data_IF_946513346714
#
_entry.id   IF_946513346714
#
_cell.length_a   1.000
_cell.length_b   1.000
_cell.length_c   1.000
_cell.angle_alpha   90.00
_cell.angle_beta   90.00
_cell.angle_gamma   90.00
#
_symmetry.space_group_name_H-M   'P 1'
#
loop_
_entity.id
_entity.type
_entity.pdbx_description
1 polymer ?
#
# COMPACT_ATOMS: atom_id res chain seq x y z
N UNK A 1 40.55 45.28 27.41
CA UNK A 1 41.62 44.12 27.10
C UNK A 1 40.56 42.85 26.82
N UNK A 2 41.10 42.48 25.07
CA UNK A 2 39.91 41.84 24.24
C UNK A 2 40.26 40.45 24.99
N UNK A 3 39.79 39.41 24.43
CA UNK A 3 39.73 38.40 23.97
C UNK A 3 38.53 37.66 23.40
N UNK A 4 38.14 38.39 21.93
CA UNK A 4 36.89 37.36 21.19
C UNK A 4 37.44 35.88 21.27
N UNK A 5 36.97 34.61 21.12
CA UNK A 5 37.09 33.43 20.07
C UNK A 5 36.16 32.15 20.14
N UNK A 6 35.27 31.97 19.22
CA UNK A 6 35.25 30.51 18.60
C UNK A 6 34.80 29.21 20.06
N UNK A 7 33.25 29.80 19.80
CA UNK A 7 32.63 28.47 19.81
C UNK A 7 31.01 28.35 19.06
N UNK A 8 30.75 29.65 18.83
CA UNK A 8 29.57 29.69 18.00
C UNK A 8 29.35 29.24 16.19
N UNK A 9 30.33 28.68 15.96
CA UNK A 9 30.28 27.97 14.84
C UNK A 9 29.97 26.30 15.26
N UNK A 10 28.80 26.39 14.39
CA UNK A 10 27.93 24.95 14.05
C UNK A 10 26.98 24.64 14.60
N UNK A 11 25.87 25.12 14.30
CA UNK A 11 24.41 25.08 13.53
C UNK A 11 23.58 25.56 13.32
N UNK A 12 24.16 26.51 11.93
CA UNK A 12 23.74 26.92 11.02
C UNK A 12 23.21 25.84 9.90
N UNK A 13 21.86 25.02 10.20
CA UNK A 13 21.24 24.63 9.00
C UNK A 13 21.50 25.27 8.17
N UNK A 14 21.96 25.11 6.54
CA UNK A 14 22.00 25.74 4.96
C UNK A 14 20.83 25.98 4.95
N UNK A 15 20.19 27.11 4.93
CA UNK A 15 19.15 27.85 4.45
C UNK A 15 18.38 26.99 3.47
N UNK A 16 18.11 25.74 2.97
CA UNK A 16 18.00 25.40 1.63
C UNK A 16 16.95 26.46 1.52
N UNK A 17 16.88 26.96 0.06
CA UNK A 17 16.80 27.80 -0.68
C UNK A 17 14.57 27.93 -0.48
N UNK A 18 14.22 28.38 0.13
CA UNK A 18 12.72 27.81 -0.22
C UNK A 18 11.98 28.30 -1.34
N UNK A 19 12.68 27.95 -2.62
CA UNK A 19 12.18 27.67 -3.90
C UNK A 19 10.78 27.34 -4.09
N UNK A 20 9.72 28.62 -3.57
CA UNK A 20 8.65 28.72 -3.85
C UNK A 20 8.47 28.68 -5.28
N UNK A 21 7.99 28.00 -5.48
CA UNK A 21 7.46 27.53 -7.18
C UNK A 21 5.86 27.67 -7.05
N UNK A 22 5.35 28.63 -6.66
CA UNK A 22 3.60 29.02 -6.34
C UNK A 22 3.45 29.11 -7.95
N UNK A 23 3.50 28.83 -8.53
CA UNK A 23 3.37 28.75 -10.08
C UNK A 23 2.00 28.07 -10.06
N UNK A 24 1.22 28.58 -11.35
CA UNK A 24 -0.26 27.75 -11.76
C UNK A 24 0.48 26.48 -12.09
N UNK A 25 1.14 26.05 -12.62
CA UNK A 25 1.42 24.69 -13.42
C UNK A 25 1.44 23.48 -12.49
N UNK A 26 1.81 24.06 -11.02
CA UNK A 26 1.75 23.12 -10.01
C UNK A 26 0.34 22.41 -9.67
N UNK A 27 -0.27 23.42 -9.78
CA UNK A 27 -1.76 23.37 -9.33
C UNK A 27 -2.76 22.45 -10.71
N UNK A 28 -2.32 22.89 -11.70
CA UNK A 28 -2.91 22.42 -12.82
C UNK A 28 -2.40 20.47 -13.01
N UNK A 29 -0.69 20.52 -12.51
CA UNK A 29 -0.38 18.90 -13.04
C UNK A 29 -0.98 18.20 -11.66
N UNK A 30 -1.16 18.78 -10.30
CA UNK A 30 -1.26 17.92 -9.00
C UNK A 30 -3.20 17.80 -9.27
N UNK A 31 -3.83 18.62 -9.88
CA UNK A 31 -5.12 18.69 -10.48
C UNK A 31 -5.07 17.48 -11.73
N UNK A 32 -4.07 17.12 -12.44
CA UNK A 32 -4.33 16.04 -13.55
C UNK A 32 -3.97 15.01 -13.50
N UNK A 33 -3.30 14.71 -12.59
CA UNK A 33 -2.51 13.43 -11.81
C UNK A 33 -3.90 13.27 -10.70
N UNK A 34 -5.10 13.62 -10.18
CA UNK A 34 -5.63 13.00 -9.56
C UNK A 34 -6.82 12.78 -10.25
N UNK A 35 -6.87 13.42 -11.63
CA UNK A 35 -8.19 13.15 -12.67
C UNK A 35 -7.66 11.76 -13.12
N UNK A 36 -6.39 11.43 -13.40
CA UNK A 36 -6.29 10.22 -13.91
C UNK A 36 -6.19 9.13 -13.11
N UNK A 37 -6.07 9.34 -11.34
CA UNK A 37 -5.63 8.20 -10.22
C UNK A 37 -7.48 7.71 -10.22
N UNK A 38 -8.53 8.90 -10.46
CA UNK A 38 -9.61 8.49 -9.93
C UNK A 38 -10.19 8.03 -11.29
N UNK A 39 -9.59 7.85 -12.99
CA UNK A 39 -10.50 7.36 -14.15
C UNK A 39 -9.58 6.02 -13.54
N UNK A 40 -8.34 6.05 -13.30
CA UNK A 40 -7.82 4.04 -13.18
C UNK A 40 -8.40 3.87 -11.89
N UNK A 41 -9.07 4.17 -10.89
CA UNK A 41 -9.64 3.57 -9.97
C UNK A 41 -10.61 3.03 -10.84
N UNK A 42 -11.55 3.93 -11.11
CA UNK A 42 -13.00 3.26 -12.07
C UNK A 42 -12.79 1.98 -12.71
N UNK A 43 -11.38 1.79 -13.63
CA UNK A 43 -11.04 1.31 -14.38
C UNK A 43 -10.87 -0.68 -13.56
N UNK A 44 -10.27 -0.20 -12.56
CA UNK A 44 -9.50 -0.81 -11.95
C UNK A 44 -10.98 -1.79 -11.34
N UNK A 45 -12.03 -0.64 -10.58
CA UNK A 45 -13.18 -1.56 -10.04
C UNK A 45 -14.01 -2.06 -10.76
N UNK A 46 -14.35 -1.90 -12.43
CA UNK A 46 -15.05 -2.29 -13.61
C UNK A 46 -14.60 -3.28 -13.90
N UNK A 47 -13.17 -3.63 -13.83
CA UNK A 47 -12.24 -4.67 -14.40
C UNK A 47 -12.49 -5.56 -13.39
N UNK A 48 -12.24 -5.57 -12.21
CA UNK A 48 -12.38 -6.57 -10.85
C UNK A 48 -13.54 -6.94 -10.51
N UNK A 49 -14.89 -6.23 -11.19
CA UNK A 49 -16.01 -7.13 -10.84
C UNK A 49 -16.21 -8.12 -12.19
N UNK A 50 -16.04 -7.32 -13.03
CA UNK A 50 -16.26 -7.68 -14.44
C UNK A 50 -15.55 -9.78 -13.99
N UNK A 51 -13.75 -9.63 -14.00
CA UNK A 51 -13.11 -10.66 -13.37
C UNK A 51 -13.99 -11.76 -12.12
N UNK A 52 -14.24 -10.82 -11.58
CA UNK A 52 -14.74 -12.12 -10.08
C UNK A 52 -16.13 -12.45 -10.84
N UNK A 53 -17.25 -11.70 -12.01
CA UNK A 53 -18.55 -12.49 -11.99
C UNK A 53 -17.92 -13.62 -12.93
N UNK A 54 -16.88 -13.15 -14.23
CA UNK A 54 -16.39 -14.69 -15.05
C UNK A 54 -15.87 -15.55 -14.00
N UNK A 55 -15.17 -15.39 -13.20
CA UNK A 55 -14.49 -16.72 -12.01
C UNK A 55 -15.79 -17.08 -11.60
N UNK A 56 -16.67 -16.58 -11.23
CA UNK A 56 -17.94 -17.87 -10.25
C UNK A 56 -18.34 -18.16 -11.70
N UNK A 57 -18.67 -17.59 -12.69
CA UNK A 57 -19.48 -18.66 -13.80
C UNK A 57 -18.15 -19.89 -13.92
N UNK A 58 -17.42 -19.56 -14.28
CA UNK A 58 -16.00 -20.63 -14.56
C UNK A 58 -15.63 -21.86 -13.66
N UNK A 59 -16.67 -21.43 -12.20
CA UNK A 59 -16.69 -22.65 -11.01
C UNK A 59 -18.08 -23.50 -10.76
N UNK A 60 -18.88 -22.67 -12.09
CA UNK A 60 -20.37 -23.03 -12.05
C UNK A 60 -20.43 -24.00 -13.38
N UNK A 61 -19.70 -23.80 -14.28
CA UNK A 61 -19.28 -24.29 -15.21
C UNK A 61 -18.39 -25.54 -15.14
N UNK A 62 -17.92 -25.62 -14.39
CA UNK A 62 -16.80 -26.92 -13.81
C UNK A 62 -17.20 -27.80 -12.25
N UNK A 63 -19.02 -27.22 -11.99
CA UNK A 63 -19.13 -28.18 -11.27
C UNK A 63 -18.28 -28.31 -9.60
N UNK A 64 -17.01 -27.52 -9.67
CA UNK A 64 -16.53 -27.72 -7.94
C UNK A 64 -15.85 -26.16 -8.29
N UNK A 65 -15.68 -26.45 -6.73
CA UNK A 65 -14.91 -24.69 -6.25
C UNK A 65 -13.30 -25.31 -5.57
N UNK A 66 -12.50 -24.64 -5.55
CA UNK A 66 -11.44 -25.27 -4.75
C UNK A 66 -10.90 -24.30 -3.98
N UNK A 67 -10.00 -24.35 -3.93
CA UNK A 67 -9.45 -23.35 -2.69
C UNK A 67 -8.27 -22.23 -3.08
N UNK A 68 -8.03 -22.20 -4.56
CA UNK A 68 -7.57 -21.03 -5.52
C UNK A 68 -8.47 -20.53 -6.16
N UNK A 69 -9.66 -21.14 -6.34
CA UNK A 69 -11.19 -20.52 -6.94
C UNK A 69 -11.65 -19.40 -5.97
N UNK A 70 -11.60 -19.61 -4.35
CA UNK A 70 -12.03 -18.89 -3.65
C UNK A 70 -10.83 -17.94 -3.04
N UNK A 71 -9.83 -18.36 -2.80
CA UNK A 71 -8.72 -17.21 -2.81
C UNK A 71 -8.64 -15.87 -4.12
N UNK A 72 -9.20 -16.18 -5.09
CA UNK A 72 -9.03 -15.25 -6.41
C UNK A 72 -10.14 -14.64 -6.09
N UNK A 73 -10.89 -14.93 -5.77
CA UNK A 73 -12.42 -14.29 -5.49
C UNK A 73 -12.20 -13.28 -4.08
N UNK A 74 -11.07 -13.58 -3.10
CA UNK A 74 -11.10 -13.05 -2.50
C UNK A 74 -10.45 -11.88 -2.59
N UNK A 75 -9.11 -12.22 -3.53
CA UNK A 75 -8.39 -10.88 -4.14
C UNK A 75 -9.03 -9.85 -4.75
N UNK A 76 -10.17 -10.00 -5.42
CA UNK A 76 -11.02 -9.36 -6.69
C UNK A 76 -11.60 -8.59 -5.17
N UNK A 77 -12.43 -9.29 -4.41
CA UNK A 77 -12.73 -8.23 -3.39
C UNK A 77 -11.99 -7.14 -2.22
N UNK A 78 -10.67 -7.69 -2.24
CA UNK A 78 -10.46 -6.99 -1.75
C UNK A 78 -9.54 -6.05 -2.51
N UNK A 79 -9.59 -5.87 -4.01
CA UNK A 79 -9.27 -4.95 -4.25
C UNK A 79 -10.07 -4.10 -4.88
N UNK A 80 -11.53 -4.60 -4.73
CA UNK A 80 -12.67 -3.53 -4.50
C UNK A 80 -12.22 -2.57 -3.28
N UNK A 81 -12.22 -3.28 -2.01
CA UNK A 81 -12.15 -2.91 -0.89
C UNK A 81 -11.37 -1.77 -0.69
N UNK A 82 -9.75 -2.15 -1.38
CA UNK A 82 -8.87 -1.36 -1.36
C UNK A 82 -9.42 0.20 -2.17
N UNK A 83 -9.98 0.04 -3.29
CA UNK A 83 -10.50 1.35 -4.03
C UNK A 83 -11.39 2.13 -3.24
N UNK A 84 -12.18 1.47 -2.26
CA UNK A 84 -13.47 2.00 -1.78
C UNK A 84 -12.53 3.12 -0.60
N UNK A 85 -11.56 2.15 0.12
CA UNK A 85 -10.89 3.19 1.47
C UNK A 85 -10.53 3.79 0.22
N UNK A 86 -9.73 3.89 -0.30
CA UNK A 86 -8.87 4.85 -1.67
C UNK A 86 -9.70 6.46 -1.67
N UNK A 87 -10.75 6.09 -2.03
CA UNK A 87 -11.71 6.76 -2.52
C UNK A 87 -12.09 8.02 -1.33
N UNK A 88 -12.40 7.27 0.13
CA UNK A 88 -12.56 7.51 1.10
C UNK A 88 -11.45 8.49 1.85
N UNK A 89 -10.22 7.66 1.40
CA UNK A 89 -9.21 8.25 2.38
C UNK A 89 -8.00 8.90 1.23
N UNK A 90 -7.88 8.83 0.26
CA UNK A 90 -7.23 9.50 -0.55
C UNK A 90 -5.73 9.03 -0.50
N UNK A 91 -5.39 7.73 0.61
CA UNK A 91 -4.42 7.08 0.66
C UNK A 91 -4.49 5.11 0.25
N UNK A 92 -4.01 4.54 -0.71
CA UNK A 92 -3.28 3.24 -0.97
C UNK A 92 -3.20 2.58 0.36
N UNK A 93 -4.76 1.30 0.73
CA UNK A 93 -3.92 0.80 1.91
C UNK A 93 -3.77 -0.10 1.67
N UNK A 94 -2.10 -0.53 2.12
CA UNK A 94 -0.90 -1.73 1.54
C UNK A 94 -1.28 -2.75 2.29
N UNK A 95 -1.86 -2.15 3.59
CA UNK A 95 -1.47 -3.23 4.97
C UNK A 95 -2.60 -4.22 4.60
N UNK A 96 -4.06 -4.30 4.39
CA UNK A 96 -4.78 -5.21 4.35
C UNK A 96 -4.44 -6.35 3.19
N UNK A 97 -3.94 -6.28 1.82
CA UNK A 97 -2.87 -7.34 0.94
C UNK A 97 -2.23 -8.23 1.08
N UNK A 98 -1.33 -7.60 2.54
CA UNK A 98 0.06 -7.94 3.07
C UNK A 98 -0.82 -9.19 3.82
N UNK A 99 -1.74 -8.92 4.73
CA UNK A 99 -2.41 -9.98 5.53
C UNK A 99 -3.40 -11.06 4.68
N UNK A 100 -3.79 -10.54 3.62
CA UNK A 100 -4.56 -11.26 2.54
C UNK A 100 -3.45 -12.89 2.13
N UNK A 101 -2.07 -11.88 1.40
CA UNK A 101 -1.35 -12.84 1.60
C UNK A 101 -0.62 -14.20 2.29
N UNK A 102 -0.47 -13.31 3.15
CA UNK A 102 -0.19 -14.29 4.56
C UNK A 102 -1.47 -15.23 4.96
N UNK A 103 -2.76 -15.00 4.52
CA UNK A 103 -3.51 -16.02 5.05
C UNK A 103 -4.00 -16.78 4.12
N UNK A 104 -3.80 -16.86 2.49
CA UNK A 104 -3.36 -18.10 1.60
C UNK A 104 -2.06 -18.19 1.72
N UNK A 105 -1.20 -18.11 1.91
CA UNK A 105 0.12 -18.66 2.18
C UNK A 105 0.02 -19.81 3.31
N UNK A 106 -0.89 -19.61 4.61
CA UNK A 106 -0.64 -20.08 5.24
C UNK A 106 -2.12 -21.75 5.06
N UNK A 107 -3.07 -21.09 4.36
CA UNK A 107 -3.26 -21.73 3.97
C UNK A 107 -3.43 -23.05 2.83
N UNK A 108 -2.67 -22.44 2.34
CA UNK A 108 -1.78 -23.70 1.15
C UNK A 108 -1.03 -24.24 1.96
N UNK A 109 -0.39 -24.21 2.93
CA UNK A 109 0.39 -25.03 3.73
C UNK A 109 0.02 -25.94 4.52
N UNK A 110 -1.52 -25.61 5.01
CA UNK A 110 -2.27 -26.64 5.58
C UNK A 110 -3.03 -27.71 4.99
N UNK A 111 -3.68 -27.12 3.50
CA UNK A 111 -4.29 -27.97 2.75
C UNK A 111 -3.03 -28.99 1.94
N UNK A 112 -2.37 -28.60 1.59
CA UNK A 112 -1.06 -29.47 0.63
C UNK A 112 0.06 -29.91 1.28
N UNK A 113 0.37 -29.83 2.81
CA UNK A 113 1.46 -30.63 3.42
C UNK A 113 1.68 -31.70 2.87
N UNK A 114 0.67 -32.72 2.77
CA UNK A 114 0.99 -34.20 2.29
C UNK A 114 1.53 -33.77 0.35
N UNK A 115 1.58 -32.69 -0.17
CA UNK A 115 1.67 -32.91 -1.32
C UNK A 115 3.06 -32.06 -1.88
N UNK A 116 3.50 -31.05 -0.29
CA UNK A 116 4.57 -30.36 -0.59
C UNK A 116 5.69 -31.02 -0.22
N UNK A 117 6.73 -31.09 -0.78
CA UNK A 117 8.15 -31.80 -0.60
C UNK A 117 8.73 -31.06 0.80
N UNK A 118 9.71 -31.06 1.76
CA UNK A 118 10.36 -30.90 2.90
C UNK A 118 10.75 -29.34 2.61
N UNK A 119 11.29 -29.37 1.82
CA UNK A 119 11.77 -27.91 0.99
C UNK A 119 10.99 -26.74 0.51
N UNK A 120 9.94 -27.46 0.09
CA UNK A 120 8.72 -26.15 -0.20
C UNK A 120 8.04 -25.83 0.81
N UNK A 121 7.70 -26.83 1.71
CA UNK A 121 7.46 -26.35 2.93
C UNK A 121 8.40 -25.47 3.88
N UNK A 122 9.43 -25.77 4.13
CA UNK A 122 10.45 -24.74 4.44
C UNK A 122 10.33 -23.09 3.83
N UNK A 123 10.32 -23.60 2.48
CA UNK A 123 10.83 -22.22 1.74
C UNK A 123 8.86 -21.43 1.68
N UNK A 124 8.02 -21.90 2.07
CA UNK A 124 7.08 -20.84 2.38
C UNK A 124 6.42 -20.78 3.66
N UNK A 125 6.60 -21.36 4.46
CA UNK A 125 7.09 -21.19 6.03
C UNK A 125 8.27 -19.64 6.47
N UNK A 126 9.15 -20.32 5.77
CA UNK A 126 9.90 -18.89 5.57
C UNK A 126 8.99 -17.74 5.15
N UNK A 127 8.84 -17.51 3.81
CA UNK A 127 8.20 -16.56 3.15
C UNK A 127 7.07 -16.13 3.88
N UNK A 128 5.92 -16.91 4.68
CA UNK A 128 5.20 -16.44 5.22
C UNK A 128 5.99 -15.29 6.67
N UNK A 129 6.97 -16.08 7.58
CA UNK A 129 7.71 -15.08 8.32
C UNK A 129 8.37 -13.62 7.92
N UNK A 130 9.36 -13.72 6.52
CA UNK A 130 9.40 -12.89 5.83
C UNK A 130 8.30 -11.61 5.56
N UNK A 131 7.44 -11.84 5.06
CA UNK A 131 6.01 -11.13 4.47
C UNK A 131 5.20 -10.34 6.19
N UNK A 132 5.21 -11.09 7.55
CA UNK A 132 5.19 -10.81 8.93
C UNK A 132 5.49 -10.00 9.12
N UNK A 133 7.55 -9.96 9.35
CA UNK A 133 8.30 -8.89 9.72
C UNK A 133 8.33 -7.70 8.54
N UNK A 134 8.06 -7.76 7.44
CA UNK A 134 7.86 -6.86 6.50
C UNK A 134 6.60 -5.93 7.13
N UNK A 135 5.52 -6.74 7.28
CA UNK A 135 4.20 -5.99 7.75
C UNK A 135 4.33 -5.34 9.04
N UNK A 136 4.88 -6.08 9.82
CA UNK A 136 5.53 -5.45 10.99
C UNK A 136 6.61 -4.23 11.04
N UNK A 137 7.42 -4.19 10.51
CA UNK A 137 8.73 -3.12 10.34
C UNK A 137 7.75 -1.93 9.45
N UNK A 138 6.81 -2.15 9.05
CA UNK A 138 6.14 -1.45 7.84
C UNK A 138 4.70 -0.45 9.28
N UNK A 139 4.11 -1.34 10.13
CA UNK A 139 3.58 -0.87 10.99
C UNK A 139 4.25 0.06 11.98
N UNK A 140 5.49 -0.50 12.17
CA UNK A 140 6.35 0.26 13.74
C UNK A 140 7.11 1.45 13.12
N UNK A 141 7.18 1.52 11.69
CA UNK A 141 7.45 2.63 11.23
C UNK A 141 6.89 3.94 11.39
N UNK A 142 5.18 3.65 10.49
CA UNK A 142 4.42 4.11 10.79
C UNK A 142 3.51 5.15 12.11
N UNK A 143 4.49 4.07 13.30
CA UNK A 143 3.84 4.58 14.51
C UNK A 143 4.86 5.32 14.88
N UNK A 144 6.40 5.32 14.87
CA UNK A 144 7.55 6.00 15.14
C UNK A 144 7.98 7.15 14.42
N UNK A 145 7.36 6.95 13.45
CA UNK A 145 7.81 8.38 12.44
C UNK A 145 6.77 9.21 11.43
N UNK A 146 5.75 9.76 12.66
CA UNK A 146 4.20 10.12 11.80
C UNK A 146 4.82 11.24 11.04
N UNK A 147 4.81 11.70 9.26
CA UNK A 147 5.19 12.34 8.56
C UNK A 147 4.09 13.63 9.11
N UNK A 148 5.00 14.88 9.88
CA UNK A 148 4.60 16.14 10.05
C UNK A 148 4.12 17.03 8.43
N UNK A 149 2.78 16.77 8.08
CA UNK A 149 2.90 17.77 7.35
C UNK A 149 2.93 18.98 8.05
N UNK A 150 3.70 20.06 7.65
CA UNK A 150 3.53 21.45 8.07
C UNK A 150 2.33 22.28 7.15
N UNK A 151 0.94 22.06 7.14
CA UNK A 151 -0.16 22.57 6.20
C UNK A 151 0.33 24.17 6.84
N UNK A 152 1.29 24.85 5.95
CA UNK A 152 1.46 26.46 6.37
C UNK A 152 -0.45 26.78 6.09
N UNK A 153 -0.75 27.46 7.43
CA UNK A 153 -2.17 28.25 6.84
C UNK A 153 -1.87 29.46 6.59
N UNK A 154 -2.81 29.53 5.00
CA UNK A 154 -3.13 30.55 4.36
C UNK A 154 -3.94 31.42 4.88
N UNK A 155 -3.23 31.91 5.97
CA UNK A 155 -3.94 33.37 6.68
C UNK A 155 -4.06 34.36 5.62
N UNK A 156 -5.79 34.16 5.18
CA UNK A 156 -5.73 35.49 3.93
C UNK A 156 -6.76 36.29 4.65
N UNK A 157 -6.40 37.36 4.85
CA UNK A 157 -7.37 38.32 5.80
C UNK A 157 -8.40 38.79 4.32
#
# INVERSE_FOLDING_TARGET
>A
MNTESATDAQNKEPAVPNLKFNTPAEKVLKKGIHLVEFIGLIIIAIATTIAGGHAVIIMFENGAVTLGDLLLLFLYLEVLAMVAIYLESGKLPIRLPLYIAIIALARYLILDMKELTEWQFIAVAVTIILIAISTLILRYGSLKYPYKLNRKSSDTK
#
